data_IF_220163066866
#
_entry.id   IF_220163066866
#
_cell.length_a   1.000
_cell.length_b   1.000
_cell.length_c   1.000
_cell.angle_alpha   90.00
_cell.angle_beta   90.00
_cell.angle_gamma   90.00
#
_symmetry.space_group_name_H-M   'P 1'
#
loop_
_entity.id
_entity.type
_entity.pdbx_description
1 polymer ?
#
# COMPACT_ATOMS: atom_id res chain seq x y z
N UNK A 1 15.11 -10.95 20.37
CA UNK A 1 13.28 -9.91 20.74
C UNK A 1 13.25 -10.82 22.19
N UNK A 2 13.17 -9.47 23.03
CA UNK A 2 12.85 -9.46 24.46
C UNK A 2 11.31 -9.73 24.96
N UNK A 3 10.99 -11.00 25.39
CA UNK A 3 10.05 -11.16 25.81
C UNK A 3 9.30 -10.21 26.89
N UNK A 4 10.08 -9.56 27.12
CA UNK A 4 9.18 -8.17 28.64
C UNK A 4 9.17 -7.00 27.72
N UNK A 5 9.40 -6.64 26.54
CA UNK A 5 9.26 -5.74 25.53
C UNK A 5 7.54 -5.23 25.52
N UNK A 6 7.19 -4.81 26.24
CA UNK A 6 5.58 -4.31 26.10
C UNK A 6 5.19 -3.35 24.98
N UNK A 7 5.80 -2.76 24.37
CA UNK A 7 6.03 -2.13 22.76
C UNK A 7 5.53 -3.05 21.56
N UNK A 8 6.87 -4.72 21.82
CA UNK A 8 5.84 -5.25 20.86
C UNK A 8 4.99 -5.82 21.12
N UNK A 9 4.41 -6.33 22.31
CA UNK A 9 3.15 -6.51 22.48
C UNK A 9 2.31 -5.48 22.03
N UNK A 10 2.14 -4.48 22.69
CA UNK A 10 1.02 -3.58 21.73
C UNK A 10 1.20 -3.47 20.25
N UNK A 11 2.48 -3.77 19.63
CA UNK A 11 2.17 -3.43 18.50
C UNK A 11 1.71 -4.94 17.79
N UNK A 12 1.60 -6.10 18.05
CA UNK A 12 1.07 -7.49 17.77
C UNK A 12 -0.51 -7.34 18.32
N UNK A 13 -0.81 -6.49 19.20
CA UNK A 13 -2.13 -6.28 19.22
C UNK A 13 -2.97 -5.38 18.37
N UNK A 14 -2.11 -4.45 17.61
CA UNK A 14 -2.09 -3.15 17.05
C UNK A 14 -2.68 -4.08 15.61
N UNK A 15 -1.82 -5.00 14.89
CA UNK A 15 -1.59 -5.53 14.07
C UNK A 15 -2.83 -6.99 13.68
N UNK A 16 -3.37 -7.51 14.77
CA UNK A 16 -4.30 -8.28 15.11
C UNK A 16 -5.71 -7.63 15.17
N UNK A 17 -5.91 -6.47 15.38
CA UNK A 17 -6.81 -5.88 15.65
C UNK A 17 -7.32 -5.15 14.08
N UNK A 18 -5.88 -4.59 13.33
CA UNK A 18 -6.47 -3.82 12.48
C UNK A 18 -6.38 -5.29 11.29
N UNK A 19 -6.20 -6.37 11.28
CA UNK A 19 -6.25 -7.46 10.59
C UNK A 19 -7.76 -8.46 10.77
N UNK A 20 -8.88 -7.67 11.13
CA UNK A 20 -9.85 -7.84 12.18
C UNK A 20 -10.00 -9.65 13.10
N UNK A 21 -9.20 -9.87 13.61
CA UNK A 21 -8.83 -11.04 14.44
C UNK A 21 -8.71 -10.62 15.57
N UNK A 22 -9.45 -10.03 16.19
CA UNK A 22 -9.56 -9.49 17.39
C UNK A 22 -9.26 -10.32 18.45
N UNK A 23 -9.61 -11.49 18.77
CA UNK A 23 -9.55 -12.81 19.40
C UNK A 23 -8.18 -13.19 19.75
N UNK A 24 -7.30 -13.20 18.81
CA UNK A 24 -5.84 -12.92 18.76
C UNK A 24 -5.06 -11.48 19.14
N UNK A 25 -5.49 -10.57 19.08
CA UNK A 25 -5.43 -8.90 19.86
C UNK A 25 -5.39 -9.73 21.27
N UNK A 26 -6.61 -9.73 21.75
CA UNK A 26 -6.82 -9.97 23.37
C UNK A 26 -6.03 -11.02 24.16
N UNK A 27 -5.88 -12.04 22.96
CA UNK A 27 -4.74 -13.26 23.80
C UNK A 27 -3.23 -12.37 23.67
N UNK A 28 -2.94 -11.96 23.11
CA UNK A 28 -1.60 -10.84 23.15
C UNK A 28 -1.33 -10.58 24.32
N UNK A 29 -2.77 -9.74 24.61
CA UNK A 29 -2.34 -8.76 26.26
C UNK A 29 -2.55 -9.81 27.29
N UNK A 30 -3.18 -10.84 27.09
CA UNK A 30 -3.31 -11.60 28.16
C UNK A 30 -1.85 -13.16 28.59
N UNK A 31 -1.42 -13.17 27.51
CA UNK A 31 0.29 -13.23 27.18
C UNK A 31 1.29 -12.77 28.17
N UNK A 32 1.02 -11.15 27.51
CA UNK A 32 2.48 -10.11 28.05
C UNK A 32 1.21 -9.98 29.76
N UNK A 33 0.74 -9.44 30.08
CA UNK A 33 -0.18 -9.44 31.53
C UNK A 33 0.47 -11.39 32.47
N UNK A 34 0.23 -12.34 31.38
CA UNK A 34 0.96 -13.00 32.54
C UNK A 34 2.59 -13.30 32.37
N UNK A 35 2.91 -12.68 31.26
CA UNK A 35 4.27 -12.80 31.24
C UNK A 35 5.72 -11.23 32.28
N UNK A 36 4.79 -10.46 32.46
CA UNK A 36 5.05 -9.54 33.16
C UNK A 36 4.85 -9.67 34.95
N UNK A 37 3.53 -10.84 34.98
CA UNK A 37 3.03 -10.91 36.35
C UNK A 37 4.38 -12.18 37.15
N UNK A 38 4.77 -12.84 35.74
CA UNK A 38 5.51 -13.86 36.10
C UNK A 38 6.73 -13.59 36.73
N UNK A 39 7.66 -12.79 36.02
CA UNK A 39 8.91 -12.20 35.37
C UNK A 39 9.22 -11.25 36.27
N UNK A 40 8.68 -10.21 36.35
CA UNK A 40 8.44 -8.18 37.03
C UNK A 40 7.53 -8.39 38.15
N UNK A 41 6.98 -9.07 38.39
CA UNK A 41 5.36 -8.72 39.47
C UNK A 41 4.63 -7.89 39.13
N UNK A 42 4.62 -7.08 37.94
CA UNK A 42 4.44 -5.86 37.13
C UNK A 42 3.16 -6.11 36.91
N UNK A 43 2.22 -5.37 36.50
CA UNK A 43 1.13 -5.22 35.52
C UNK A 43 1.79 -4.06 34.42
N UNK A 44 0.98 -4.87 33.10
CA UNK A 44 1.30 -3.80 32.16
C UNK A 44 0.77 -2.42 32.24
N UNK A 45 1.78 -1.72 31.44
CA UNK A 45 1.78 -0.37 31.31
C UNK A 45 -0.03 0.40 30.78
N UNK A 46 -0.08 1.78 31.37
CA UNK A 46 -1.61 2.19 30.92
C UNK A 46 -1.87 2.33 29.58
N UNK A 47 -0.65 2.78 28.63
CA UNK A 47 -0.79 2.56 27.16
C UNK A 47 -1.10 0.84 26.70
N UNK A 48 -1.00 0.17 27.62
CA UNK A 48 -1.10 -1.26 27.13
C UNK A 48 -2.48 -1.88 27.36
N UNK A 49 -3.12 -1.91 29.11
CA UNK A 49 -4.26 -1.43 29.24
C UNK A 49 -4.99 -1.22 28.09
N UNK A 50 -5.00 0.30 28.41
CA UNK A 50 -5.89 1.60 26.94
C UNK A 50 -6.24 1.00 26.18
N UNK A 51 -5.08 -0.11 25.17
CA UNK A 51 -5.66 -0.39 24.01
C UNK A 51 -6.12 -1.89 24.01
N UNK A 52 -5.97 -2.72 25.28
CA UNK A 52 -6.57 -3.94 25.24
C UNK A 52 -8.23 -3.73 25.48
N UNK A 53 -8.54 -2.20 26.23
CA UNK A 53 -9.72 -1.62 26.43
C UNK A 53 -10.69 -1.04 25.31
N UNK A 54 -10.03 -0.60 24.31
CA UNK A 54 -10.35 0.04 23.08
C UNK A 54 -10.75 -1.01 22.39
N UNK A 55 -9.75 -1.97 22.15
CA UNK A 55 -9.99 -3.58 21.66
C UNK A 55 -11.66 -3.98 22.06
N UNK A 56 -11.42 -4.26 23.26
CA UNK A 56 -12.48 -4.90 23.67
C UNK A 56 -14.16 -4.22 23.66
N UNK A 57 -13.97 -2.66 23.92
CA UNK A 57 -15.06 -2.03 23.22
C UNK A 57 -15.58 -1.68 22.18
N UNK A 58 -14.58 -2.62 21.25
CA UNK A 58 -15.22 -2.08 19.65
C UNK A 58 -14.62 -0.51 19.23
N UNK A 59 -14.02 0.35 20.57
CA UNK A 59 -13.56 1.97 20.31
C UNK A 59 -12.53 1.97 19.31
N UNK A 60 -11.14 0.10 19.41
CA UNK A 60 -10.53 1.13 18.20
C UNK A 60 -10.33 0.94 17.07
N UNK A 61 -10.36 2.38 16.27
CA UNK A 61 -10.52 2.11 14.99
C UNK A 61 -10.55 0.61 14.07
N UNK A 62 -11.83 0.38 13.72
CA UNK A 62 -12.47 -0.69 13.15
C UNK A 62 -11.53 -0.77 12.42
N UNK A 63 -11.02 -1.91 11.40
CA UNK A 63 -10.80 -1.69 9.83
C UNK A 63 -12.43 -1.26 9.61
N UNK A 64 -12.43 0.18 8.96
CA UNK A 64 -12.56 0.82 8.11
C UNK A 64 -11.77 0.31 6.88
N UNK A 65 -12.72 -0.66 6.40
CA UNK A 65 -11.75 -1.16 4.72
C UNK A 65 -11.24 -0.58 4.17
N UNK A 66 -9.78 -0.92 4.55
CA UNK A 66 -8.66 0.19 4.69
C UNK A 66 -9.13 0.99 2.40
N UNK A 67 -8.83 1.88 2.60
CA UNK A 67 -9.59 1.70 1.28
C UNK A 67 -9.19 1.25 -0.01
N UNK A 68 -9.91 0.53 -0.20
CA UNK A 68 -9.91 -0.77 -0.97
C UNK A 68 -8.31 -0.29 -1.63
N UNK A 69 -7.09 -1.20 -0.86
CA UNK A 69 -6.30 -0.76 -1.23
C UNK A 69 -5.97 -0.45 -2.81
N UNK A 70 -5.47 0.66 -3.42
CA UNK A 70 -5.95 0.83 -4.75
C UNK A 70 -4.99 -0.03 -5.54
N UNK A 71 -6.16 -0.45 -6.55
CA UNK A 71 -5.22 -1.27 -7.01
C UNK A 71 -4.09 -0.81 -8.23
N UNK A 72 -2.93 -1.58 -7.51
CA UNK A 72 -1.77 -0.84 -8.63
C UNK A 72 -0.36 -1.65 -8.25
N UNK A 73 0.62 -1.74 -9.41
CA UNK A 73 1.56 -2.18 -9.38
C UNK A 73 2.90 -0.69 -9.82
N UNK A 74 2.29 -0.01 -9.74
CA UNK A 74 3.46 1.33 -10.04
C UNK A 74 4.48 1.27 -8.98
N UNK A 75 6.16 1.01 -9.65
CA UNK A 75 7.53 1.03 -8.72
C UNK A 75 7.35 2.09 -7.12
N UNK A 76 8.09 2.33 -6.46
CA UNK A 76 8.21 3.51 -5.44
C UNK A 76 9.05 4.26 -6.07
N UNK A 77 8.97 5.59 -5.51
CA UNK A 77 9.72 6.73 -6.02
C UNK A 77 10.69 6.36 -5.27
N UNK A 78 11.86 6.39 -5.29
CA UNK A 78 13.04 6.09 -4.57
C UNK A 78 14.06 7.79 -4.49
N UNK A 79 13.52 8.85 -5.21
CA UNK A 79 13.91 10.24 -4.86
C UNK A 79 12.87 10.81 -5.84
N UNK A 80 13.01 12.19 -5.73
CA UNK A 80 11.75 13.27 -5.96
C UNK A 80 12.24 13.23 -7.54
N UNK A 81 10.49 13.94 -8.10
CA UNK A 81 10.92 14.67 -9.05
C UNK A 81 10.78 15.99 -9.34
N UNK A 82 12.37 16.47 -10.08
CA UNK A 82 12.53 18.21 -10.10
C UNK A 82 12.46 18.45 -11.37
N UNK A 83 11.36 19.79 -11.14
CA UNK A 83 11.05 20.41 -12.56
C UNK A 83 10.74 19.81 -13.77
N UNK A 84 9.55 19.31 -13.35
CA UNK A 84 8.87 18.37 -14.08
C UNK A 84 7.14 18.84 -13.94
N UNK A 85 6.83 19.88 -12.83
CA UNK A 85 5.53 20.05 -12.71
C UNK A 85 4.41 20.89 -13.62
N UNK A 86 5.09 21.15 -14.99
CA UNK A 86 4.51 21.58 -15.92
C UNK A 86 3.73 20.12 -16.55
N UNK A 87 4.97 19.53 -16.96
CA UNK A 87 4.35 18.42 -17.59
C UNK A 87 3.76 17.74 -16.63
N UNK A 88 3.60 17.08 -15.57
CA UNK A 88 2.79 16.14 -15.08
C UNK A 88 1.43 16.98 -14.63
N UNK A 89 1.54 18.51 -14.53
CA UNK A 89 -0.52 19.38 -14.52
C UNK A 89 -1.00 19.30 -16.28
N UNK A 90 0.03 19.10 -17.24
CA UNK A 90 -0.42 18.71 -18.78
C UNK A 90 -0.77 17.60 -18.38
N UNK A 91 -0.01 16.20 -18.52
CA UNK A 91 -0.54 14.74 -18.41
C UNK A 91 -2.21 15.00 -17.82
N UNK A 92 -2.10 15.48 -16.37
CA UNK A 92 -3.07 15.14 -15.80
C UNK A 92 -4.07 16.02 -16.72
N UNK A 93 -4.00 16.71 -16.59
CA UNK A 93 -5.57 17.51 -17.75
C UNK A 93 -5.63 16.73 -18.89
N UNK A 94 -4.75 15.94 -19.93
CA UNK A 94 -5.24 15.14 -20.97
C UNK A 94 -6.04 13.85 -20.27
N UNK A 95 -5.20 12.91 -19.24
CA UNK A 95 -5.49 12.01 -18.76
C UNK A 95 -7.00 11.93 -18.28
N UNK A 96 -7.67 13.34 -17.86
CA UNK A 96 -8.65 13.10 -17.35
C UNK A 96 -9.99 13.63 -18.39
N UNK A 97 -9.69 13.86 -19.07
CA UNK A 97 -10.46 13.88 -20.89
C UNK A 97 -11.56 12.69 -21.32
N UNK A 98 -11.99 12.39 -21.27
CA UNK A 98 -13.00 11.20 -21.55
C UNK A 98 -12.72 10.84 -22.49
N UNK A 99 -11.74 11.32 -23.51
CA UNK A 99 -11.59 10.90 -25.48
C UNK A 99 -10.33 11.06 -25.37
N UNK A 100 -9.64 10.76 -24.31
CA UNK A 100 -8.22 10.78 -24.09
C UNK A 100 -8.04 9.04 -23.34
N UNK A 101 -7.93 7.90 -24.97
CA UNK A 101 -7.55 6.80 -24.49
C UNK A 101 -6.21 6.33 -24.59
N UNK A 102 -5.50 7.26 -25.16
CA UNK A 102 -3.88 6.74 -25.41
C UNK A 102 -3.29 8.35 -25.33
N UNK A 103 -1.97 7.99 -24.42
CA UNK A 103 -0.81 9.15 -24.37
C UNK A 103 0.51 8.85 -24.53
N UNK A 104 0.70 9.60 -25.37
CA UNK A 104 2.29 9.20 -25.53
C UNK A 104 3.51 10.20 -25.34
N UNK A 105 4.51 10.00 -24.37
CA UNK A 105 5.30 10.78 -23.83
C UNK A 105 6.51 10.77 -24.75
N UNK A 106 6.60 12.05 -25.59
CA UNK A 106 8.13 11.57 -26.48
C UNK A 106 9.04 12.19 -26.21
N UNK A 107 10.27 12.02 -26.29
CA UNK A 107 11.63 12.94 -26.13
C UNK A 107 13.24 12.06 -25.92
N UNK A 108 14.29 12.82 -26.35
CA UNK A 108 15.64 11.98 -25.92
C UNK A 108 15.76 10.85 -25.10
N UNK A 109 16.58 9.61 -25.28
CA UNK A 109 17.20 8.77 -23.94
C UNK A 109 17.23 9.53 -22.93
N UNK A 110 17.20 8.84 -21.90
CA UNK A 110 17.63 9.31 -20.58
C UNK A 110 16.90 10.82 -20.18
N UNK A 111 16.17 11.39 -20.84
CA UNK A 111 15.52 12.55 -20.29
C UNK A 111 14.82 12.72 -19.25
N UNK A 112 14.31 11.28 -18.80
CA UNK A 112 13.69 10.81 -17.63
C UNK A 112 11.97 10.67 -17.82
N UNK A 113 11.42 9.74 -19.07
CA UNK A 113 10.18 9.87 -19.55
C UNK A 113 9.50 9.03 -18.81
N UNK A 114 9.97 7.82 -18.87
CA UNK A 114 9.44 6.34 -17.90
C UNK A 114 9.21 7.01 -15.73
N UNK A 115 10.18 7.76 -15.55
CA UNK A 115 10.10 8.47 -14.55
C UNK A 115 8.88 9.78 -14.05
N UNK A 116 8.73 10.20 -15.10
CA UNK A 116 7.76 11.00 -15.48
C UNK A 116 6.01 10.24 -15.76
N UNK A 117 6.36 9.54 -16.58
CA UNK A 117 5.22 8.79 -16.46
C UNK A 117 4.37 8.27 -15.54
N UNK A 118 5.57 7.21 -14.65
CA UNK A 118 5.70 6.35 -13.20
C UNK A 118 5.32 7.56 -12.23
N UNK A 119 5.43 9.31 -12.13
CA UNK A 119 4.91 10.05 -11.36
C UNK A 119 3.84 10.80 -11.62
N UNK A 120 2.92 10.26 -13.05
CA UNK A 120 1.81 10.49 -13.01
C UNK A 120 1.11 9.62 -12.54
N UNK A 121 0.85 8.34 -13.09
CA UNK A 121 0.45 7.38 -12.59
C UNK A 121 0.25 7.40 -10.78
N UNK A 122 1.20 7.54 -10.38
CA UNK A 122 0.87 7.63 -8.65
C UNK A 122 0.16 8.68 -8.43
N UNK A 123 -0.11 9.69 -9.27
CA UNK A 123 -1.22 10.26 -8.74
C UNK A 123 -2.60 10.10 -9.14
N UNK A 124 -2.77 8.97 -9.99
CA UNK A 124 -3.94 8.46 -10.22
C UNK A 124 -4.40 7.41 -9.49
N UNK A 125 -3.55 6.75 -8.14
CA UNK A 125 -3.87 6.05 -7.70
C UNK A 125 -4.96 5.79 -6.80
N UNK A 126 -5.89 5.47 -6.82
CA UNK A 126 -7.50 5.67 -6.25
C UNK A 126 -8.49 6.17 -7.07
N UNK A 127 -7.77 6.86 -8.15
CA UNK A 127 -8.72 7.72 -9.06
C UNK A 127 -9.85 6.74 -10.45
N UNK A 128 -9.47 5.63 -10.44
CA UNK A 128 -9.59 4.89 -11.24
C UNK A 128 -10.12 3.34 -10.45
N UNK A 129 -11.60 3.21 -10.84
CA UNK A 129 -11.79 2.30 -10.33
C UNK A 129 -11.68 0.77 -10.55
N UNK A 130 -11.02 0.35 -11.66
CA UNK A 130 -10.11 -0.75 -12.03
C UNK A 130 -8.69 -0.66 -12.02
N UNK A 131 -8.33 0.48 -10.74
CA UNK A 131 -6.86 1.10 -10.76
C UNK A 131 -6.01 1.26 -11.60
N UNK A 132 -4.65 0.89 -11.21
CA UNK A 132 -3.36 1.86 -12.53
C UNK A 132 -2.64 0.75 -12.36
N UNK A 133 -2.12 0.76 -13.69
CA UNK A 133 -1.28 -0.02 -13.76
C UNK A 133 0.05 0.24 -14.90
N UNK A 134 1.15 -0.22 -14.78
CA UNK A 134 2.42 -0.19 -15.45
C UNK A 134 2.97 -1.22 -15.47
N UNK A 135 2.89 -1.39 -17.19
CA UNK A 135 3.68 -2.51 -17.62
C UNK A 135 4.50 -2.49 -18.45
N UNK A 136 5.25 -2.88 -17.95
CA UNK A 136 6.95 -2.75 -18.49
C UNK A 136 7.31 -3.52 -19.70
N UNK A 137 7.51 -2.75 -21.28
CA UNK A 137 8.01 -3.48 -22.31
C UNK A 137 9.38 -3.62 -22.95
N UNK A 138 10.27 -3.56 -21.49
CA UNK A 138 11.29 -3.72 -22.04
C UNK A 138 11.96 -4.97 -22.64
N UNK A 139 11.83 -6.08 -21.80
CA UNK A 139 11.84 -7.24 -22.64
C UNK A 139 10.93 -7.75 -23.93
N UNK A 140 10.21 -7.28 -24.37
CA UNK A 140 8.94 -7.42 -25.42
C UNK A 140 10.11 -6.82 -26.80
N UNK A 141 10.67 -7.95 -27.25
CA UNK A 141 11.31 -8.31 -28.75
C UNK A 141 10.42 -8.43 -29.76
N UNK A 142 8.94 -8.74 -29.32
CA UNK A 142 8.18 -9.02 -30.62
C UNK A 142 7.03 -8.40 -30.21
N UNK A 143 6.20 -7.58 -31.42
CA UNK A 143 4.93 -6.91 -31.05
C UNK A 143 3.76 -7.92 -30.94
N UNK A 144 3.84 -9.07 -31.04
CA UNK A 144 2.62 -9.77 -31.25
C UNK A 144 2.83 -10.39 -29.71
N UNK A 145 3.69 -10.38 -28.76
CA UNK A 145 3.82 -10.80 -27.08
C UNK A 145 3.35 -9.32 -26.49
N UNK A 146 3.13 -8.12 -26.75
CA UNK A 146 2.83 -7.18 -25.81
C UNK A 146 1.10 -7.27 -25.41
N UNK A 147 0.00 -8.09 -26.01
CA UNK A 147 -0.92 -8.63 -25.86
C UNK A 147 -0.78 -9.45 -24.19
N UNK A 148 -0.28 -10.70 -24.67
CA UNK A 148 0.38 -11.34 -23.02
C UNK A 148 1.14 -10.71 -22.18
N UNK A 149 2.06 -9.79 -22.54
CA UNK A 149 2.74 -9.39 -21.64
C UNK A 149 1.72 -8.00 -20.56
N UNK A 150 0.69 -7.13 -21.14
CA UNK A 150 -0.53 -6.69 -20.19
C UNK A 150 -1.29 -7.81 -20.05
N UNK A 151 -1.62 -8.83 -20.42
CA UNK A 151 -2.44 -9.94 -19.70
C UNK A 151 -1.63 -10.44 -18.45
N UNK A 152 -0.67 -10.83 -18.27
CA UNK A 152 0.32 -11.66 -17.19
C UNK A 152 0.02 -9.97 -16.46
N UNK A 153 0.49 -9.15 -16.66
CA UNK A 153 0.63 -7.98 -15.82
C UNK A 153 -0.83 -7.61 -14.66
N UNK A 154 -1.83 -7.68 -15.30
CA UNK A 154 -3.18 -8.17 -15.01
C UNK A 154 -3.53 -8.98 -14.35
N UNK A 155 -2.61 -10.12 -14.52
CA UNK A 155 -3.82 -11.42 -14.14
C UNK A 155 -4.69 -11.75 -15.07
N UNK A 156 -4.80 -11.40 -16.11
CA UNK A 156 -5.75 -11.77 -17.00
C UNK A 156 -5.07 -13.07 -17.70
N UNK A 157 -6.43 -13.82 -17.54
CA UNK A 157 -6.56 -15.20 -18.56
C UNK A 157 -6.74 -14.75 -20.26
N UNK A 158 -6.13 -14.67 -21.42
CA UNK A 158 -6.01 -14.58 -22.76
C UNK A 158 -6.50 -15.90 -23.01
N UNK A 159 -7.88 -15.53 -24.47
CA UNK A 159 -8.64 -16.78 -24.69
C UNK A 159 -7.17 -17.78 -26.21
#
# INVERSE_FOLDING_TARGET
MDPLDEAMHRQLMRLWALAGQMPQALAQYESCRQQLAAELGVVPDEETTALYEAIRQEQFPAPTAAPAAAVHNIPAALTPLIGREQELAQIERWIRQPAARLLTILGPGGIGKTRLAQAALRQHIGRFLDGVWYVSLVAVTEGAAIPFQIADTLNLTLP
#
